data_IF_927875440547
#
_entry.id   IF_927875440547
#
_cell.length_a   1.000
_cell.length_b   1.000
_cell.length_c   1.000
_cell.angle_alpha   90.00
_cell.angle_beta   90.00
_cell.angle_gamma   90.00
#
_symmetry.space_group_name_H-M   'P 1'
#
loop_
_entity.id
_entity.type
_entity.pdbx_description
1 polymer ?
#
# COMPACT_ATOMS: atom_id res chain seq x y z
N UNK A 1 19.37 -9.02 -18.37
CA UNK A 1 17.75 -9.28 -17.80
C UNK A 1 17.02 -8.51 -18.21
N UNK A 2 15.82 -9.28 -18.74
CA UNK A 2 14.87 -8.81 -18.83
C UNK A 2 14.55 -7.92 -17.96
N UNK A 3 13.76 -6.27 -18.20
CA UNK A 3 13.73 -5.60 -17.11
C UNK A 3 11.83 -5.09 -17.13
N UNK A 4 10.88 -6.02 -16.57
CA UNK A 4 9.64 -5.44 -17.54
C UNK A 4 8.59 -4.46 -16.06
N UNK A 5 9.47 -4.87 -15.14
CA UNK A 5 8.41 -4.16 -13.73
C UNK A 5 9.78 -3.04 -13.51
N UNK A 6 9.16 -1.70 -13.65
CA UNK A 6 9.31 -0.94 -13.09
C UNK A 6 8.36 -0.40 -11.76
N UNK A 7 8.76 0.02 -10.50
CA UNK A 7 8.35 0.10 -9.44
C UNK A 7 9.16 1.25 -8.39
N UNK A 8 8.33 2.17 -8.86
CA UNK A 8 8.29 3.57 -7.84
C UNK A 8 8.03 3.48 -6.34
N UNK A 9 9.27 4.03 -5.47
CA UNK A 9 9.22 4.04 -3.95
C UNK A 9 9.55 4.98 -3.49
N UNK A 10 9.23 5.51 -2.10
CA UNK A 10 9.55 6.96 -1.34
C UNK A 10 10.28 6.66 -0.23
N UNK A 11 10.88 6.79 0.32
CA UNK A 11 11.26 5.96 1.46
C UNK A 11 11.00 6.77 2.62
N UNK A 12 10.12 7.19 2.67
CA UNK A 12 9.22 7.80 3.65
C UNK A 12 7.61 7.32 3.63
N UNK A 13 7.54 6.22 2.81
CA UNK A 13 5.98 5.63 2.67
C UNK A 13 6.54 4.26 3.34
N UNK A 14 5.81 4.55 4.88
CA UNK A 14 5.99 2.78 5.44
C UNK A 14 5.37 1.84 4.20
N UNK A 15 4.72 1.72 3.59
CA UNK A 15 3.89 0.82 2.57
C UNK A 15 4.72 0.94 1.31
N UNK A 16 5.29 1.52 0.95
CA UNK A 16 6.78 1.36 0.13
C UNK A 16 7.69 0.56 0.81
N UNK A 17 8.25 0.79 1.88
CA UNK A 17 8.80 -0.11 2.73
C UNK A 17 8.52 -1.62 2.73
N UNK A 18 7.59 -1.81 3.47
CA UNK A 18 6.61 -3.50 3.00
C UNK A 18 6.92 -3.75 2.20
N UNK A 19 6.97 -3.12 0.90
CA UNK A 19 6.14 -3.55 -0.74
C UNK A 19 7.73 -3.89 -0.89
N UNK A 20 9.03 -3.59 -0.57
CA UNK A 20 10.54 -4.08 -1.49
C UNK A 20 10.63 -5.50 -1.03
N UNK A 21 10.44 -6.09 0.24
CA UNK A 21 10.82 -7.79 0.17
C UNK A 21 9.92 -8.59 -1.04
N UNK A 22 8.75 -8.40 -0.72
CA UNK A 22 8.02 -9.01 -1.77
C UNK A 22 7.71 -8.94 -3.19
N UNK A 23 7.97 -8.03 -3.44
CA UNK A 23 8.18 -7.74 -5.08
C UNK A 23 9.87 -8.21 -5.11
N UNK A 24 10.46 -8.13 -4.36
CA UNK A 24 12.58 -8.74 -4.50
C UNK A 24 12.05 -10.42 -4.61
N UNK A 25 11.56 -11.05 -3.83
CA UNK A 25 11.01 -12.48 -3.78
C UNK A 25 10.49 -12.70 -4.91
N UNK A 26 9.19 -12.22 -5.78
CA UNK A 26 8.79 -12.29 -7.06
C UNK A 26 9.31 -12.57 -8.06
N UNK A 27 10.26 -11.29 -7.85
CA UNK A 27 11.11 -10.89 -9.32
C UNK A 27 12.19 -11.93 -8.83
N UNK A 28 12.96 -12.66 -7.87
CA UNK A 28 13.58 -13.70 -7.50
C UNK A 28 12.98 -15.26 -8.35
N UNK A 29 11.73 -15.33 -7.49
CA UNK A 29 11.37 -16.55 -8.34
C UNK A 29 10.86 -16.66 -9.77
N UNK A 30 10.98 -15.32 -10.40
CA UNK A 30 10.65 -15.21 -12.17
C UNK A 30 11.57 -15.39 -12.60
N UNK A 31 12.80 -14.84 -12.34
CA UNK A 31 13.65 -14.51 -12.48
C UNK A 31 14.16 -13.36 -13.40
N UNK A 32 13.43 -12.37 -12.56
CA UNK A 32 13.33 -10.64 -13.55
C UNK A 32 13.71 -10.22 -12.95
N UNK A 33 14.87 -8.67 -13.60
CA UNK A 33 15.01 -7.48 -13.32
C UNK A 33 13.97 -6.61 -12.89
N UNK A 34 13.96 -5.85 -11.59
CA UNK A 34 13.02 -4.48 -11.43
C UNK A 34 14.01 -3.26 -11.57
N UNK A 35 13.12 -2.47 -12.12
CA UNK A 35 13.35 -0.98 -12.11
C UNK A 35 13.07 -0.33 -11.22
N UNK A 36 13.91 0.02 -10.09
CA UNK A 36 13.28 0.98 -8.56
C UNK A 36 13.59 1.84 -9.38
N UNK A 37 12.62 3.09 -9.41
CA UNK A 37 12.77 4.68 -9.10
C UNK A 37 12.48 5.29 -7.61
N UNK A 38 13.25 6.24 -7.82
CA UNK A 38 12.52 7.11 -6.53
C UNK A 38 11.16 7.64 -7.10
N UNK A 39 10.20 8.11 -6.12
CA UNK A 39 9.19 9.15 -6.39
C UNK A 39 8.56 9.73 -4.93
N UNK A 40 9.25 11.12 -4.58
CA UNK A 40 8.89 11.52 -3.88
C UNK A 40 7.87 12.19 -3.34
N UNK A 41 7.10 11.69 -2.30
CA UNK A 41 5.90 12.17 -2.17
C UNK A 41 5.82 13.59 -1.50
N UNK A 42 4.86 14.31 -2.43
CA UNK A 42 4.33 15.66 -1.71
C UNK A 42 2.98 15.52 -0.87
N UNK A 43 3.53 15.29 0.29
CA UNK A 43 2.51 14.67 1.39
C UNK A 43 1.81 16.11 1.89
N UNK A 44 2.52 17.29 1.53
CA UNK A 44 1.12 18.45 2.56
C UNK A 44 0.36 19.01 1.29
N UNK A 45 0.35 18.77 0.01
CA UNK A 45 -0.03 18.95 -0.68
C UNK A 45 -1.57 18.19 -0.92
N UNK A 46 -1.52 17.02 -0.39
CA UNK A 46 -3.12 16.70 -0.10
C UNK A 46 -3.19 15.68 1.07
N UNK A 47 -2.58 15.84 2.14
CA UNK A 47 -3.27 15.28 3.24
C UNK A 47 -2.32 15.93 4.74
N UNK A 48 -2.15 17.40 3.84
CA UNK A 48 -1.60 18.40 4.94
C UNK A 48 -0.20 17.81 6.11
N UNK A 49 0.19 18.67 7.33
CA UNK A 49 1.12 18.25 7.33
C UNK A 49 0.91 18.63 9.17
N UNK A 50 2.38 17.99 9.62
CA UNK A 50 2.13 17.55 10.99
C UNK A 50 3.95 17.47 11.31
N UNK A 51 4.10 18.36 12.30
CA UNK A 51 5.14 17.98 13.18
C UNK A 51 5.28 17.94 14.60
N UNK A 52 5.99 16.88 15.46
CA UNK A 52 6.28 16.52 16.87
C UNK A 52 7.24 17.32 17.19
N UNK A 53 6.46 17.86 18.61
CA UNK A 53 7.91 18.43 19.51
C UNK A 53 8.73 17.46 20.07
N UNK A 54 9.83 18.20 20.69
CA UNK A 54 10.50 17.23 21.70
C UNK A 54 10.22 16.15 22.46
N UNK A 55 8.55 16.41 23.26
CA UNK A 55 7.98 15.70 24.05
C UNK A 55 7.41 14.35 23.17
N UNK A 56 7.01 14.47 21.87
CA UNK A 56 6.30 13.65 20.76
C UNK A 56 4.81 13.97 20.45
N UNK A 57 4.61 15.41 21.39
CA UNK A 57 3.11 15.85 21.25
C UNK A 57 3.13 16.48 19.62
N UNK A 58 2.15 16.96 19.62
CA UNK A 58 1.53 17.89 18.24
C UNK A 58 2.04 19.08 18.00
N UNK A 59 3.03 19.67 17.50
CA UNK A 59 3.33 20.83 18.06
C UNK A 59 2.85 22.00 16.75
N UNK A 60 2.72 21.57 15.81
CA UNK A 60 1.62 21.95 14.26
C UNK A 60 1.00 20.90 13.64
N UNK A 61 0.08 21.11 13.19
CA UNK A 61 -0.61 20.62 12.61
C UNK A 61 -1.77 21.58 11.45
N UNK A 62 -1.82 20.87 10.15
CA UNK A 62 -3.06 21.52 9.39
C UNK A 62 -3.96 20.51 8.19
N UNK A 63 -3.72 19.34 9.21
CA UNK A 63 -4.81 18.11 8.62
C UNK A 63 -5.97 17.85 9.30
N UNK A 64 -7.28 17.24 8.49
CA UNK A 64 -8.36 17.67 9.16
C UNK A 64 -8.70 16.19 9.70
N UNK A 65 -9.64 15.89 10.70
CA UNK A 65 -10.19 14.94 11.49
C UNK A 65 -9.64 13.55 10.47
N UNK A 66 -10.52 12.97 9.26
CA UNK A 66 -10.20 12.12 8.61
C UNK A 66 -9.00 12.03 7.99
N UNK A 67 -8.36 13.00 7.87
CA UNK A 67 -6.65 13.27 7.51
C UNK A 67 -6.00 12.58 8.27
N UNK A 68 -6.09 12.89 9.73
CA UNK A 68 -5.34 11.95 11.32
C UNK A 68 -5.75 10.56 11.02
N UNK A 69 -7.10 10.53 10.87
CA UNK A 69 -7.47 9.03 10.83
C UNK A 69 -7.22 8.12 9.96
N UNK A 70 -7.04 8.86 8.66
CA UNK A 70 -6.12 8.16 7.85
C UNK A 70 -4.38 7.57 8.46
N UNK A 71 -4.11 8.62 8.40
CA UNK A 71 -2.66 8.61 8.77
C UNK A 71 -2.72 7.34 10.07
N UNK A 72 -3.35 7.50 11.36
CA UNK A 72 -3.12 6.73 12.15
C UNK A 72 -3.45 5.20 12.07
N UNK A 73 -4.57 4.97 10.88
CA UNK A 73 -5.07 3.72 10.27
C UNK A 73 -3.77 3.46 9.17
N UNK A 74 -3.10 3.77 8.80
CA UNK A 74 -1.74 3.68 7.46
C UNK A 74 -0.46 2.92 9.22
N UNK A 75 -0.49 3.40 9.63
CA UNK A 75 0.59 3.23 10.89
C UNK A 75 -0.01 1.83 11.51
N UNK A 76 -1.05 1.98 12.01
CA UNK A 76 -1.87 0.94 12.42
C UNK A 76 -1.85 -0.37 11.28
N UNK A 77 -2.28 0.11 10.40
CA UNK A 77 -1.75 -0.99 9.30
C UNK A 77 -0.38 -1.73 8.74
N UNK A 78 0.69 -0.90 8.48
CA UNK A 78 1.86 -0.94 8.29
C UNK A 78 2.52 -1.42 9.45
N UNK A 79 2.11 -1.47 10.54
CA UNK A 79 3.19 -2.25 11.88
C UNK A 79 2.56 -3.32 12.20
N UNK A 80 1.09 -3.89 11.49
CA UNK A 80 0.58 -5.12 11.42
C UNK A 80 1.75 -5.78 10.85
N UNK A 81 1.91 -5.89 9.34
CA UNK A 81 2.85 -6.61 8.36
C UNK A 81 4.04 -6.06 8.73
N UNK A 82 4.80 -5.27 9.30
CA UNK A 82 6.09 -5.05 9.65
C UNK A 82 6.25 -6.17 11.05
N UNK A 83 5.13 -6.05 11.96
CA UNK A 83 5.79 -6.82 13.38
C UNK A 83 5.92 -8.59 12.65
N UNK A 84 4.97 -9.19 11.64
CA UNK A 84 4.84 -10.49 10.79
C UNK A 84 6.78 -10.57 10.74
N UNK A 85 7.19 -9.58 9.98
CA UNK A 85 8.58 -9.58 9.18
C UNK A 85 10.09 -9.51 10.35
N UNK A 86 9.39 -9.11 11.92
CA UNK A 86 10.32 -8.33 12.65
C UNK A 86 10.92 -7.20 12.03
N UNK A 87 10.26 -6.21 11.51
CA UNK A 87 10.62 -5.34 11.06
C UNK A 87 10.01 -3.71 12.15
N UNK A 88 10.91 -3.16 12.05
CA UNK A 88 10.32 -1.25 13.19
C UNK A 88 9.49 -0.59 12.32
N UNK A 89 8.42 0.20 12.61
CA UNK A 89 8.58 1.30 11.73
C UNK A 89 7.64 1.88 13.21
N UNK A 90 8.51 2.86 13.53
CA UNK A 90 7.83 4.24 14.02
C UNK A 90 7.38 4.79 13.26
N UNK A 91 6.31 5.54 13.94
CA UNK A 91 5.75 7.25 12.90
C UNK A 91 7.17 8.30 13.26
N UNK A 92 6.93 9.08 12.50
CA UNK A 92 7.88 9.70 11.28
C UNK A 92 8.00 11.08 12.78
N UNK A 93 8.58 11.83 13.03
CA UNK A 93 8.52 12.90 13.93
C UNK A 93 8.15 14.23 13.38
N UNK A 94 8.20 14.28 11.94
CA UNK A 94 8.26 15.45 10.88
C UNK A 94 7.77 14.55 9.27
N UNK A 95 7.24 15.70 8.53
CA UNK A 95 7.55 15.09 6.95
C UNK A 95 8.90 15.38 6.60
N UNK A 96 9.55 14.31 6.65
CA UNK A 96 10.53 14.08 5.93
C UNK A 96 10.67 14.56 4.20
N UNK A 97 11.40 15.26 4.07
CA UNK A 97 11.97 15.09 2.51
C UNK A 97 13.33 14.64 2.44
N UNK A 98 12.82 13.74 1.07
CA UNK A 98 13.77 12.50 1.14
C UNK A 98 14.22 12.95 -0.33
N UNK A 99 14.58 13.77 -0.99
CA UNK A 99 14.83 14.16 -2.61
C UNK A 99 16.20 13.93 -2.49
N UNK A 100 17.23 14.22 -1.15
CA UNK A 100 19.01 13.87 -1.55
C UNK A 100 18.86 12.47 -0.94
N UNK A 101 17.90 11.35 -0.20
CA UNK A 101 18.00 10.10 -0.41
C UNK A 101 17.53 9.57 -1.98
N UNK A 102 16.84 10.19 -2.96
CA UNK A 102 15.94 9.66 -4.09
C UNK A 102 17.03 9.51 -4.74
N UNK A 103 18.22 11.09 -5.20
CA UNK A 103 19.60 11.56 -5.74
C UNK A 103 20.24 10.42 -5.01
N UNK A 104 20.44 10.35 -4.11
CA UNK A 104 21.45 8.41 -3.21
C UNK A 104 20.86 7.41 -3.97
N UNK A 105 20.07 7.46 -4.26
CA UNK A 105 19.68 6.05 -5.02
C UNK A 105 19.73 5.96 -6.70
N UNK A 106 19.79 7.12 -7.18
CA UNK A 106 19.98 7.33 -8.73
C UNK A 106 21.40 6.78 -8.42
N UNK A 107 22.44 7.27 -7.66
CA UNK A 107 23.61 7.35 -7.18
C UNK A 107 24.58 5.48 -7.31
N UNK A 108 23.67 5.26 -6.70
CA UNK A 108 23.85 3.92 -5.94
C UNK A 108 23.12 3.14 -7.53
N UNK A 109 22.20 3.45 -8.13
CA UNK A 109 22.21 2.53 -9.75
C UNK A 109 22.91 2.63 -10.54
N UNK A 110 23.34 3.99 -10.42
CA UNK A 110 24.49 4.08 -11.83
C UNK A 110 25.98 3.26 -11.72
N UNK A 111 25.86 2.79 -10.13
CA UNK A 111 27.29 1.57 -9.73
C UNK A 111 26.90 0.29 -9.96
N UNK A 112 25.51 -0.30 -10.08
CA UNK A 112 24.76 -1.51 -10.11
C UNK A 112 23.88 -1.95 -8.94
N UNK A 113 23.17 -3.00 -9.37
CA UNK A 113 21.93 -3.16 -9.10
C UNK A 113 22.34 -3.65 -7.12
N UNK A 114 23.26 -4.17 -6.91
CA UNK A 114 23.68 -5.23 -5.56
C UNK A 114 23.74 -3.68 -4.66
N UNK A 115 24.81 -3.00 -5.44
CA UNK A 115 24.83 -1.14 -4.53
C UNK A 115 23.61 -0.96 -4.69
N UNK A 116 22.67 -0.74 -4.75
CA UNK A 116 21.24 -0.33 -5.59
C UNK A 116 20.63 -0.88 -4.31
N UNK A 117 20.24 -2.28 -4.27
CA UNK A 117 19.90 -3.04 -3.34
C UNK A 117 20.18 -2.66 -1.77
N UNK A 118 21.49 -2.94 -1.52
CA UNK A 118 22.34 -2.57 -0.57
C UNK A 118 21.69 -1.13 0.26
N UNK A 119 22.07 0.25 -1.10
CA UNK A 119 21.22 1.14 -0.29
C UNK A 119 20.11 1.93 0.24
N UNK A 120 19.06 0.60 -0.44
CA UNK A 120 17.80 0.70 -0.33
C UNK A 120 17.35 0.08 1.16
N UNK A 121 18.14 -0.75 1.27
CA UNK A 121 17.84 -1.32 2.44
C UNK A 121 18.75 -0.41 3.99
N UNK A 122 19.88 -0.09 3.70
CA UNK A 122 20.39 0.77 4.10
C UNK A 122 19.81 2.39 4.82
N UNK A 123 18.83 3.09 3.80
CA UNK A 123 18.01 3.50 4.15
C UNK A 123 17.04 3.65 4.65
N UNK A 124 15.74 2.96 4.19
CA UNK A 124 15.12 1.99 5.05
C UNK A 124 14.54 1.56 6.04
N UNK A 125 15.98 1.01 6.78
CA UNK A 125 16.22 0.21 8.07
C UNK A 125 15.96 0.86 9.16
N UNK A 126 17.12 1.92 9.27
CA UNK A 126 17.21 2.90 10.15
C UNK A 126 16.57 4.38 10.13
N UNK A 127 15.69 4.56 8.92
CA UNK A 127 14.77 5.20 9.11
C UNK A 127 13.63 5.46 9.92
N UNK A 128 12.97 4.46 9.81
CA UNK A 128 11.72 3.67 10.42
C UNK A 128 11.89 3.32 11.77
N UNK A 129 13.39 2.74 11.85
CA UNK A 129 13.73 3.27 13.32
C UNK A 129 14.00 4.39 14.19
N UNK A 130 14.14 5.55 13.13
CA UNK A 130 14.34 6.80 13.89
C UNK A 130 15.66 7.03 14.17
N UNK A 131 16.88 6.63 13.51
CA UNK A 131 18.20 6.33 13.45
C UNK A 131 18.69 7.60 12.26
N UNK A 132 17.95 7.83 11.28
CA UNK A 132 18.77 8.00 9.74
C UNK A 132 18.34 9.52 9.90
N UNK A 133 18.81 10.27 9.55
CA UNK A 133 18.66 11.84 8.55
C UNK A 133 18.70 11.71 7.53
N UNK A 134 18.15 11.72 6.72
CA UNK A 134 18.05 11.53 5.18
C UNK A 134 17.98 13.34 4.42
N UNK A 135 18.04 13.99 5.10
CA UNK A 135 18.06 15.51 5.07
C UNK A 135 19.87 15.53 4.95
N UNK A 136 20.91 15.03 5.31
CA UNK A 136 22.18 14.97 6.03
C UNK A 136 23.18 14.74 4.86
N UNK A 137 23.50 15.15 3.52
CA UNK A 137 24.09 15.03 3.26
C UNK A 137 25.35 13.97 2.92
N UNK A 138 25.64 14.02 4.43
CA UNK A 138 27.24 13.45 4.71
C UNK A 138 26.91 11.92 5.18
N UNK A 139 25.28 12.11 6.26
CA UNK A 139 24.77 10.99 6.70
C UNK A 139 23.73 9.65 5.31
N UNK A 140 23.35 10.57 4.00
CA UNK A 140 23.39 10.34 2.82
C UNK A 140 24.93 9.10 2.44
N UNK A 141 25.84 10.18 2.04
CA UNK A 141 27.14 9.87 1.73
C UNK A 141 27.51 8.71 2.47
N UNK A 142 27.41 8.23 3.61
CA UNK A 142 27.49 7.53 4.59
C UNK A 142 27.12 5.48 4.60
N UNK A 143 26.13 6.17 3.86
CA UNK A 143 25.09 4.98 3.41
C UNK A 143 25.43 4.76 2.04
N UNK A 144 25.56 5.32 1.32
CA UNK A 144 26.34 4.96 -0.13
C UNK A 144 27.37 4.55 0.15
N UNK A 145 28.14 4.80 1.16
CA UNK A 145 30.37 3.74 1.15
C UNK A 145 29.86 2.45 1.81
N UNK A 146 29.10 2.44 2.75
CA UNK A 146 28.31 1.56 2.88
C UNK A 146 27.74 0.62 2.23
N UNK A 147 27.37 0.42 1.48
CA UNK A 147 26.25 0.10 0.73
C UNK A 147 27.37 -0.93 -0.98
N UNK A 148 28.46 0.12 -0.75
CA UNK A 148 29.99 -0.24 -1.58
C UNK A 148 29.72 0.83 -2.72
N UNK A 149 29.05 1.85 -3.13
CA UNK A 149 29.42 2.74 -3.82
C UNK A 149 30.96 3.91 -3.38
N UNK A 150 31.23 3.85 -4.54
CA UNK A 150 32.08 5.13 -4.79
C UNK A 150 31.64 6.31 -4.43
N UNK A 151 31.89 7.36 -3.48
CA UNK A 151 30.92 8.24 -3.00
C UNK A 151 31.85 9.86 -3.59
N UNK A 152 33.13 9.59 -4.01
CA UNK A 152 33.67 10.37 -4.78
C UNK A 152 33.04 11.19 -5.53
N UNK A 153 32.75 12.45 -5.64
CA UNK A 153 31.67 13.38 -6.60
C UNK A 153 30.39 13.55 -6.03
N UNK A 154 30.02 12.18 -5.00
CA UNK A 154 28.52 12.66 -4.95
C UNK A 154 28.08 13.81 -4.62
N UNK A 155 28.63 14.66 -4.03
CA UNK A 155 28.00 16.04 -3.12
C UNK A 155 27.97 16.96 -4.64
N UNK A 156 28.77 16.64 -5.10
CA UNK A 156 28.67 17.71 -6.75
C UNK A 156 27.68 17.05 -7.98
N UNK A 157 27.66 16.00 -7.89
CA UNK A 157 26.15 15.51 -8.37
C UNK A 157 25.17 15.74 -7.37
N UNK A 158 25.05 15.92 -6.32
CA UNK A 158 23.76 15.86 -5.73
C UNK A 158 22.98 16.94 -5.78
N UNK A 159 24.33 18.48 -5.41
CA UNK A 159 23.65 19.67 -5.64
C UNK A 159 23.51 20.14 -7.24
N UNK A 160 23.94 19.20 -8.12
CA UNK A 160 24.56 19.75 -9.44
C UNK A 160 23.15 18.40 -10.74
N UNK A 161 23.63 17.63 -11.37
CA UNK A 161 23.11 16.94 -12.39
C UNK A 161 22.14 16.27 -11.80
N UNK A 162 22.22 15.75 -10.48
CA UNK A 162 21.49 14.56 -9.66
C UNK A 162 20.43 15.30 -9.29
N UNK A 163 20.52 16.81 -8.79
CA UNK A 163 18.92 17.48 -8.57
C UNK A 163 18.17 17.71 -9.99
N UNK A 164 18.73 17.89 -10.51
CA UNK A 164 17.90 18.36 -11.86
C UNK A 164 17.31 16.93 -12.67
N UNK A 165 18.57 16.04 -12.87
CA UNK A 165 17.69 14.65 -13.08
C UNK A 165 16.60 14.28 -12.24
N UNK A 166 16.48 14.57 -11.08
CA UNK A 166 15.61 13.90 -9.68
C UNK A 166 14.31 14.97 -10.26
N UNK A 167 14.70 15.96 -10.15
CA UNK A 167 13.57 17.02 -10.43
C UNK A 167 12.65 16.52 -11.39
N UNK A 168 13.25 16.56 -12.57
CA UNK A 168 12.51 16.07 -13.85
C UNK A 168 11.93 14.92 -14.19
N UNK A 169 12.67 13.86 -13.28
CA UNK A 169 11.82 12.44 -13.19
C UNK A 169 10.75 12.38 -12.67
N UNK A 170 10.96 13.25 -11.38
CA UNK A 170 9.13 13.19 -10.24
C UNK A 170 8.18 14.07 -11.14
N UNK A 171 8.71 15.40 -12.01
CA UNK A 171 7.42 15.58 -12.69
C UNK A 171 7.04 15.06 -13.86
N UNK A 172 8.03 14.01 -14.62
CA UNK A 172 7.68 13.27 -15.75
C UNK A 172 6.85 11.91 -14.92
N UNK A 173 6.92 11.38 -14.33
CA UNK A 173 6.39 10.37 -13.33
C UNK A 173 4.98 10.98 -12.91
N UNK A 174 5.08 12.16 -11.94
CA UNK A 174 3.49 12.72 -11.83
C UNK A 174 2.47 13.07 -13.33
N UNK A 175 3.80 13.43 -14.40
CA UNK A 175 2.35 13.64 -15.40
C UNK A 175 2.18 12.67 -16.22
N UNK A 176 2.48 11.10 -16.23
CA UNK A 176 2.32 9.99 -16.18
C UNK A 176 1.62 8.95 -14.87
N UNK A 177 1.13 10.13 -14.70
CA UNK A 177 0.16 9.39 -12.97
C UNK A 177 0.52 8.89 -12.64
N UNK A 178 1.83 9.09 -11.84
CA UNK A 178 2.21 8.41 -10.60
C UNK A 178 1.95 9.56 -9.45
N UNK A 179 1.21 9.02 -8.45
CA UNK A 179 0.76 9.88 -7.25
C UNK A 179 1.00 9.71 -6.19
N UNK A 180 1.60 8.17 -5.93
CA UNK A 180 1.47 8.04 -4.55
C UNK A 180 2.58 6.44 -4.70
N UNK A 181 2.91 5.85 -3.93
CA UNK A 181 3.51 4.68 -3.85
C UNK A 181 2.94 3.35 -2.88
N UNK A 182 4.19 2.17 -2.66
CA UNK A 182 4.44 1.69 -4.39
C UNK A 182 3.43 1.73 -5.16
N UNK A 183 4.24 2.05 -6.14
CA UNK A 183 3.49 2.06 -7.51
C UNK A 183 4.21 0.80 -8.60
N UNK A 184 3.91 0.29 -9.43
CA UNK A 184 4.00 -0.37 -10.23
C UNK A 184 3.71 -0.09 -11.36
N UNK A 185 4.58 -0.36 -12.89
CA UNK A 185 4.32 -0.03 -13.64
C UNK A 185 4.88 -1.29 -14.82
N UNK A 186 3.49 -2.06 -15.60
CA UNK A 186 3.71 -2.86 -16.38
C UNK A 186 3.44 -3.05 -17.59
N UNK A 187 4.08 -2.63 -18.61
CA UNK A 187 3.38 -2.40 -19.94
C UNK A 187 3.02 -0.61 -19.76
N UNK A 188 1.94 -0.50 -20.03
CA UNK A 188 0.91 0.31 -19.77
C UNK A 188 0.09 0.01 -18.84
N UNK A 189 -0.09 -1.00 -18.02
CA UNK A 189 -0.69 -1.24 -16.86
C UNK A 189 0.11 -0.36 -15.37
N UNK A 190 -0.74 -0.03 -14.86
CA UNK A 190 -0.23 1.20 -13.13
C UNK A 190 -1.27 0.38 -12.34
N UNK A 191 -0.31 0.05 -11.60
CA UNK A 191 -0.93 -0.43 -10.05
C UNK A 191 -0.19 0.12 -9.05
N UNK A 192 -1.27 0.73 -8.14
CA UNK A 192 -1.42 1.90 -6.87
C UNK A 192 -1.28 0.36 -5.45
N UNK A 193 -0.08 0.03 -4.87
CA UNK A 193 -0.13 -0.41 -3.79
C UNK A 193 0.33 -2.07 -4.21
N UNK A 194 0.68 -2.60 -2.97
CA UNK A 194 1.40 -4.12 -3.33
C UNK A 194 0.29 -4.78 -2.94
N UNK A 195 -0.51 -4.84 -2.80
CA UNK A 195 -1.60 -5.74 -2.89
C UNK A 195 -1.99 -6.00 -4.38
N UNK A 196 -1.60 -5.42 -5.49
CA UNK A 196 -1.76 -6.03 -6.81
C UNK A 196 -0.71 -7.44 -7.21
N UNK A 197 0.92 -7.45 -5.89
CA UNK A 197 1.38 -8.35 -6.86
C UNK A 197 0.70 -9.52 -6.79
N UNK A 198 -0.11 -10.13 -6.77
CA UNK A 198 -0.63 -11.36 -6.98
C UNK A 198 -1.00 -11.35 -8.74
N UNK A 199 -1.91 -10.04 -9.07
CA UNK A 199 -2.14 -9.85 -10.27
C UNK A 199 -1.02 -9.30 -11.19
N UNK A 200 -0.41 -8.90 -10.83
CA UNK A 200 1.32 -8.19 -11.64
C UNK A 200 2.14 -9.92 -11.98
N UNK A 201 2.36 -11.33 -10.74
CA UNK A 201 2.98 -11.81 -11.12
C UNK A 201 1.91 -13.02 -11.92
N UNK A 202 0.79 -13.20 -12.02
CA UNK A 202 0.16 -13.59 -13.21
C UNK A 202 0.16 -12.84 -14.52
N UNK A 203 0.15 -11.65 -15.13
CA UNK A 203 0.40 -11.28 -15.97
C UNK A 203 1.90 -11.74 -16.57
N UNK A 204 3.28 -11.36 -15.47
CA UNK A 204 3.93 -11.97 -15.96
C UNK A 204 4.21 -13.38 -16.12
N UNK A 205 3.83 -13.82 -15.97
CA UNK A 205 4.19 -15.35 -15.83
C UNK A 205 3.01 -16.00 -17.61
N UNK A 206 2.25 -14.97 -17.99
CA UNK A 206 1.42 -14.94 -19.42
C UNK A 206 -0.07 -15.17 -19.12
N UNK A 207 -0.48 -14.61 -17.96
CA UNK A 207 -2.07 -14.01 -17.93
C UNK A 207 -2.91 -15.41 -18.29
N UNK A 208 -2.15 -17.03 -17.88
CA UNK A 208 -2.83 -17.71 -18.07
C UNK A 208 -3.47 -18.06 -16.64
N UNK A 209 -5.10 -18.65 -17.01
CA UNK A 209 -6.17 -19.01 -16.40
C UNK A 209 -7.22 -17.44 -15.52
N UNK A 210 -7.97 -17.57 -14.97
CA UNK A 210 -8.58 -16.16 -13.97
C UNK A 210 -7.38 -15.55 -13.59
N UNK A 211 -7.67 -14.30 -13.77
CA UNK A 211 -6.52 -13.41 -12.66
C UNK A 211 -7.23 -13.50 -11.22
N UNK A 212 -5.91 -13.25 -10.28
CA UNK A 212 -6.35 -13.70 -8.77
C UNK A 212 -6.46 -12.13 -8.35
N UNK A 213 -7.04 -12.19 -7.21
CA UNK A 213 -7.26 -11.19 -6.44
C UNK A 213 -6.35 -10.39 -6.12
N UNK A 214 -6.80 -9.22 -5.09
CA UNK A 214 -5.92 -8.08 -4.66
C UNK A 214 -5.62 -9.02 -3.22
N UNK A 215 -4.30 -9.43 -2.86
CA UNK A 215 -4.02 -9.84 -1.52
C UNK A 215 -2.82 -9.21 -1.15
N UNK A 216 -2.21 -9.23 -0.10
CA UNK A 216 -0.92 -8.83 0.74
C UNK A 216 -0.75 -10.75 0.82
N UNK A 217 0.26 -10.44 -0.05
CA UNK A 217 1.48 -12.24 0.53
C UNK A 217 1.84 -12.07 1.29
N UNK A 218 1.58 -13.22 2.13
CA UNK A 218 2.10 -13.55 3.46
C UNK A 218 4.03 -14.29 2.92
N UNK A 219 5.08 -14.05 3.41
CA UNK A 219 6.12 -14.78 2.97
C UNK A 219 6.28 -16.01 3.94
N UNK A 220 7.39 -16.43 3.90
CA UNK A 220 7.31 -17.86 3.67
C UNK A 220 7.92 -18.05 5.76
N UNK A 221 8.50 -16.68 6.14
CA UNK A 221 9.16 -16.58 7.72
C UNK A 221 8.00 -15.40 8.22
N UNK A 222 7.05 -15.16 7.28
CA UNK A 222 6.08 -14.45 8.58
C UNK A 222 5.40 -14.77 9.81
N UNK A 223 6.02 -14.15 10.70
CA UNK A 223 5.42 -14.93 12.02
C UNK A 223 3.89 -15.00 12.31
N UNK A 224 3.11 -15.81 12.17
CA UNK A 224 1.25 -15.82 11.81
C UNK A 224 0.74 -15.71 13.28
N UNK A 225 0.05 -15.26 14.28
CA UNK A 225 -0.13 -15.00 15.57
C UNK A 225 -1.57 -15.58 14.94
N UNK A 226 -2.30 -16.48 16.16
CA UNK A 226 -3.29 -17.23 16.03
C UNK A 226 -4.38 -16.30 16.29
N UNK A 227 -5.65 -16.42 15.43
CA UNK A 227 -6.90 -15.31 16.15
C UNK A 227 -7.48 -16.49 18.05
N UNK A 228 -8.00 -15.28 18.84
CA UNK A 228 -8.41 -16.23 19.72
C UNK A 228 -9.60 -16.62 19.71
N UNK A 229 -10.17 -16.30 18.52
CA UNK A 229 -11.70 -16.93 18.41
C UNK A 229 -12.02 -17.41 16.86
N UNK A 230 -13.09 -18.02 16.63
CA UNK A 230 -13.27 -18.25 15.24
C UNK A 230 -14.79 -17.42 14.57
N UNK A 231 -15.16 -15.92 15.67
CA UNK A 231 -16.42 -15.53 14.74
C UNK A 231 -15.13 -14.12 14.01
N UNK A 232 -15.80 -13.89 12.67
CA UNK A 232 -15.69 -12.78 11.89
C UNK A 232 -16.47 -12.18 11.67
N UNK A 233 -16.44 -10.83 12.02
CA UNK A 233 -17.21 -9.74 11.69
C UNK A 233 -16.85 -9.19 10.32
N UNK A 234 -17.47 -8.73 9.20
CA UNK A 234 -17.72 -8.03 8.09
C UNK A 234 -18.45 -7.20 7.36
N UNK A 235 -18.16 -6.29 7.61
CA UNK A 235 -18.87 -4.88 7.21
C UNK A 235 -18.90 -4.94 5.50
N UNK A 236 -20.19 -4.74 5.00
CA UNK A 236 -19.85 -4.77 3.70
C UNK A 236 -20.90 -3.48 2.96
N UNK A 237 -20.34 -3.03 2.00
CA UNK A 237 -21.65 -2.22 0.97
C UNK A 237 -22.01 -2.74 -0.22
N UNK A 238 -23.59 -2.71 -0.63
CA UNK A 238 -23.95 -3.34 -1.43
C UNK A 238 -23.74 -2.50 -2.48
N UNK A 239 -23.06 -1.52 -2.94
CA UNK A 239 -22.86 -1.04 -4.07
C UNK A 239 -21.59 -0.92 -4.73
N UNK A 240 -20.73 -1.42 -3.97
CA UNK A 240 -19.31 -1.38 -4.27
C UNK A 240 -19.24 -3.00 -4.58
N UNK A 241 -18.01 -2.93 -5.76
CA UNK A 241 -18.15 -4.06 -6.33
C UNK A 241 -16.68 -5.12 -5.70
N UNK A 242 -16.16 -4.39 -4.79
CA UNK A 242 -15.13 -5.01 -4.09
C UNK A 242 -15.99 -5.46 -2.90
N UNK A 243 -17.16 -5.37 -1.83
CA UNK A 243 -17.79 -6.08 -1.22
C UNK A 243 -18.23 -7.68 -2.14
N UNK A 244 -18.87 -7.28 -3.10
CA UNK A 244 -19.14 -8.73 -3.67
C UNK A 244 -17.91 -9.96 -3.92
N UNK A 245 -16.87 -9.04 -4.05
CA UNK A 245 -15.63 -10.33 -4.06
C UNK A 245 -15.05 -10.77 -3.03
N UNK A 246 -15.20 -9.71 -2.02
CA UNK A 246 -15.02 -9.72 -0.53
C UNK A 246 -15.88 -10.85 -0.28
N UNK A 247 -17.27 -10.70 -0.12
CA UNK A 247 -18.30 -12.02 0.01
C UNK A 247 -17.87 -13.49 -0.33
N UNK A 248 -18.21 -13.33 -1.50
CA UNK A 248 -17.66 -14.34 -2.00
C UNK A 248 -16.40 -15.30 -1.27
N UNK A 249 -15.33 -14.77 -1.28
CA UNK A 249 -14.11 -15.16 -0.53
C UNK A 249 -14.19 -15.77 0.57
N UNK A 250 -15.39 -14.57 1.41
CA UNK A 250 -15.61 -15.06 2.86
C UNK A 250 -16.65 -16.71 3.48
N UNK A 251 -17.22 -16.57 2.46
CA UNK A 251 -18.56 -17.67 2.19
C UNK A 251 -17.35 -18.92 2.18
N UNK A 252 -16.74 -18.86 1.27
CA UNK A 252 -15.63 -19.85 1.04
C UNK A 252 -14.86 -20.53 2.01
N UNK A 253 -14.26 -18.89 2.81
CA UNK A 253 -13.66 -19.22 3.60
C UNK A 253 -14.59 -19.33 5.27
N UNK A 254 -15.36 -19.56 5.39
CA UNK A 254 -16.33 -19.46 6.63
C UNK A 254 -16.85 -20.94 6.27
N UNK A 255 -17.31 -21.76 5.15
CA UNK A 255 -17.26 -23.08 4.66
C UNK A 255 -16.06 -23.98 4.95
N UNK A 256 -14.99 -23.42 4.48
CA UNK A 256 -13.48 -24.30 4.90
C UNK A 256 -13.06 -24.49 6.48
N UNK A 257 -13.76 -23.48 6.93
CA UNK A 257 -12.55 -23.52 8.37
C UNK A 257 -13.87 -23.45 9.39
N UNK A 258 -15.26 -23.42 9.07
CA UNK A 258 -16.44 -23.71 10.04
C UNK A 258 -16.36 -22.42 10.91
N UNK A 259 -16.55 -21.28 10.01
CA UNK A 259 -16.08 -19.93 11.33
C UNK A 259 -18.12 -19.29 11.27
N UNK A 260 -19.09 -19.04 12.38
CA UNK A 260 -19.48 -18.00 12.56
C UNK A 260 -19.02 -16.49 11.97
N UNK A 261 -19.92 -16.18 10.99
CA UNK A 261 -19.64 -14.82 10.67
C UNK A 261 -20.64 -13.83 10.67
N UNK A 262 -20.49 -12.69 11.23
CA UNK A 262 -21.48 -11.90 11.51
C UNK A 262 -21.09 -10.51 10.29
N UNK A 263 -22.92 -10.64 9.75
CA UNK A 263 -22.42 -9.44 8.99
C UNK A 263 -23.25 -8.39 8.99
N UNK A 264 -22.64 -7.06 8.87
CA UNK A 264 -22.84 -5.92 8.66
C UNK A 264 -23.07 -4.92 7.37
N UNK A 265 -24.37 -3.90 7.53
CA UNK A 265 -24.51 -3.41 6.53
C UNK A 265 -23.94 -2.11 6.63
N UNK A 266 -22.62 -1.79 5.41
CA UNK A 266 -22.13 -0.63 5.61
C UNK A 266 -22.60 0.79 4.54
N UNK A 267 -22.49 1.90 4.80
CA UNK A 267 -23.67 2.97 4.11
C UNK A 267 -22.50 2.85 2.81
N UNK A 268 -23.09 3.23 1.72
CA UNK A 268 -21.75 3.68 0.35
C UNK A 268 -21.44 5.06 0.89
N UNK A 269 -19.95 4.94 0.64
CA UNK A 269 -19.40 6.31 0.91
C UNK A 269 -19.34 7.00 -0.37
N UNK A 270 -20.23 8.20 -0.18
CA UNK A 270 -20.25 8.85 -1.03
C UNK A 270 -18.72 9.76 -1.43
N UNK A 271 -18.67 9.15 -2.52
CA UNK A 271 -17.09 9.42 -2.97
C UNK A 271 -17.14 10.97 -3.42
N UNK A 272 -16.43 11.74 -2.90
CA UNK A 272 -15.85 13.77 -2.94
C UNK A 272 -15.98 13.54 -4.90
N UNK A 273 -16.83 14.34 -5.08
CA UNK A 273 -16.75 14.78 -6.70
C UNK A 273 -15.51 14.86 -7.54
N UNK A 274 -15.04 14.51 -8.32
CA UNK A 274 -13.75 15.24 -9.43
C UNK A 274 -13.13 16.57 -8.80
N UNK A 275 -12.16 16.70 -8.46
CA UNK A 275 -11.90 18.42 -8.30
C UNK A 275 -12.24 18.66 -9.52
N UNK A 276 -12.46 20.11 -9.38
CA UNK A 276 -12.56 21.15 -10.35
C UNK A 276 -11.72 20.52 -11.45
N UNK A 277 -11.83 20.45 -12.56
CA UNK A 277 -11.03 20.48 -14.39
C UNK A 277 -10.13 21.21 -14.03
N UNK A 278 -10.36 22.73 -13.97
CA UNK A 278 -9.55 24.22 -13.97
C UNK A 278 -8.35 24.32 -13.29
N UNK A 279 -8.79 23.35 -11.72
CA UNK A 279 -7.90 23.47 -11.17
C UNK A 279 -6.54 22.76 -11.32
N UNK A 280 -5.42 23.49 -11.71
CA UNK A 280 -4.35 22.88 -12.33
C UNK A 280 -3.40 22.55 -11.16
N UNK A 281 -4.00 23.07 -9.52
CA UNK A 281 -2.62 22.76 -8.47
C UNK A 281 -2.45 21.04 -8.70
N UNK A 282 -1.04 21.09 -7.72
CA UNK A 282 -0.20 19.83 -7.66
C UNK A 282 -1.58 18.64 -7.03
N UNK A 283 -2.15 19.77 -5.67
CA UNK A 283 -3.27 18.76 -5.00
C UNK A 283 -4.28 18.14 -5.53
N UNK A 284 -5.11 19.26 -6.64
CA UNK A 284 -6.12 18.99 -7.34
C UNK A 284 -5.54 17.84 -8.35
N UNK A 285 -4.52 17.86 -9.04
CA UNK A 285 -4.04 16.68 -9.95
C UNK A 285 -3.96 15.50 -9.31
N UNK A 286 -3.56 15.20 -8.00
CA UNK A 286 -3.06 14.38 -6.99
C UNK A 286 -4.81 13.67 -6.57
N UNK A 287 -5.12 14.57 -6.36
CA UNK A 287 -6.93 13.79 -6.32
C UNK A 287 -7.53 13.26 -7.56
N UNK A 288 -7.45 14.16 -8.54
CA UNK A 288 -7.88 13.27 -10.35
C UNK A 288 -6.85 11.75 -10.43
N UNK A 289 -5.52 11.93 -10.24
CA UNK A 289 -5.14 10.71 -10.20
C UNK A 289 -5.44 9.82 -9.79
N UNK A 290 -5.54 9.83 -8.08
CA UNK A 290 -6.42 8.71 -7.17
C UNK A 290 -7.55 8.69 -7.95
N UNK A 291 -8.49 9.63 -8.20
CA UNK A 291 -9.84 9.09 -8.52
C UNK A 291 -9.83 8.31 -9.99
N UNK A 292 -9.52 8.34 -10.58
CA UNK A 292 -8.96 7.69 -11.41
C UNK A 292 -8.18 6.32 -11.57
N UNK A 293 -7.47 6.27 -10.69
CA UNK A 293 -7.22 4.77 -10.08
C UNK A 293 -8.03 4.02 -9.15
N UNK A 294 -8.73 4.62 -8.58
CA UNK A 294 -10.06 3.70 -8.25
C UNK A 294 -10.73 3.24 -9.52
N UNK A 295 -11.30 3.95 -10.21
CA UNK A 295 -11.92 3.88 -11.21
C UNK A 295 -11.46 2.45 -11.80
N UNK A 296 -10.05 3.12 -12.43
CA UNK A 296 -9.33 1.54 -13.17
C UNK A 296 -9.17 0.14 -11.79
N UNK A 297 -9.34 0.16 -10.71
CA UNK A 297 -9.54 -0.92 -9.75
C UNK A 297 -10.81 -1.45 -9.52
N UNK A 298 -11.51 -0.31 -9.82
CA UNK A 298 -13.13 -0.79 -9.72
C UNK A 298 -13.36 -1.14 -11.11
N UNK A 299 -13.42 -1.17 -12.37
CA UNK A 299 -13.08 -2.09 -13.59
C UNK A 299 -12.20 -3.02 -13.20
N UNK A 300 -11.55 -3.57 -12.78
CA UNK A 300 -11.04 -4.80 -12.62
C UNK A 300 -11.64 -5.26 -11.47
N UNK A 301 -11.97 -4.86 -10.32
CA UNK A 301 -13.22 -5.73 -9.62
C UNK A 301 -14.15 -6.24 -10.70
N UNK A 302 -15.25 -5.51 -11.38
CA UNK A 302 -16.48 -5.71 -12.32
C UNK A 302 -16.07 -7.13 -13.20
N UNK A 303 -14.70 -6.72 -13.92
CA UNK A 303 -14.35 -7.71 -14.78
C UNK A 303 -14.15 -8.97 -13.94
N UNK A 304 -13.56 -9.22 -12.63
CA UNK A 304 -13.21 -10.28 -11.95
C UNK A 304 -14.62 -10.66 -11.38
N UNK A 305 -15.42 -10.26 -11.50
CA UNK A 305 -17.09 -10.54 -10.56
C UNK A 305 -17.56 -11.56 -11.75
N UNK A 306 -17.80 -10.59 -12.73
CA UNK A 306 -18.32 -11.37 -13.76
C UNK A 306 -17.10 -12.59 -14.61
N UNK A 307 -16.19 -12.56 -13.88
CA UNK A 307 -15.69 -13.97 -14.90
C UNK A 307 -15.42 -14.95 -13.96
N UNK A 308 -16.11 -15.18 -12.73
CA UNK A 308 -16.61 -15.92 -11.68
C UNK A 308 -17.62 -16.90 -12.00
N UNK A 309 -18.42 -16.03 -13.42
CA UNK A 309 -19.86 -17.17 -13.65
C UNK A 309 -21.06 -16.51 -13.68
N UNK A 310 -21.20 -15.44 -12.45
CA UNK A 310 -22.11 -14.90 -11.80
C UNK A 310 -22.62 -13.95 -13.24
N UNK A 311 -24.09 -14.08 -13.57
CA UNK A 311 -24.54 -13.61 -14.37
C UNK A 311 -24.60 -11.90 -14.17
N UNK A 312 -25.17 -11.61 -13.04
CA UNK A 312 -25.13 -10.10 -12.20
C UNK A 312 -24.23 -10.59 -11.00
N UNK A 313 -23.41 -10.06 -10.70
CA UNK A 313 -22.57 -10.15 -9.44
C UNK A 313 -23.31 -8.74 -8.58
N UNK A 314 -24.47 -8.72 -8.12
CA UNK A 314 -24.98 -8.43 -6.95
C UNK A 314 -24.97 -9.12 -5.80
N UNK A 315 -24.19 -8.02 -4.78
CA UNK A 315 -23.85 -8.51 -3.11
C UNK A 315 -24.77 -8.93 -2.76
N UNK A 316 -26.28 -8.04 -2.78
CA UNK A 316 -27.35 -8.86 -2.32
C UNK A 316 -28.30 -9.78 -2.62
N UNK A 317 -27.74 -9.89 -3.98
CA UNK A 317 -28.27 -11.75 -4.32
C UNK A 317 -27.27 -12.57 -4.06
N UNK A 318 -26.19 -12.15 -3.75
CA UNK A 318 -25.47 -13.39 -3.22
C UNK A 318 -25.47 -13.69 -1.65
N UNK A 319 -25.80 -12.29 -1.20
CA UNK A 319 -26.06 -12.85 0.47
C UNK A 319 -27.34 -13.75 0.59
N UNK A 320 -28.41 -13.02 -0.45
CA UNK A 320 -30.06 -13.59 -0.18
C UNK A 320 -29.94 -15.38 -0.23
N UNK A 321 -29.15 -15.32 -1.54
CA UNK A 321 -29.04 -16.68 -1.90
C UNK A 321 -28.35 -17.62 -0.67
N UNK A 322 -27.81 -17.35 0.21
CA UNK A 322 -26.72 -18.05 1.02
C UNK A 322 -27.71 -17.81 2.26
N UNK A 323 -28.68 -17.22 2.53
CA UNK A 323 -29.74 -17.37 3.32
C UNK A 323 -29.25 -15.98 4.30
N UNK A 324 -28.41 -14.93 4.20
CA UNK A 324 -27.45 -14.29 5.18
C UNK A 324 -28.24 -12.55 5.25
N UNK A 325 -28.17 -11.87 6.21
CA UNK A 325 -29.22 -10.93 6.57
C UNK A 325 -28.11 -9.59 7.47
N UNK A 326 -27.92 -8.54 6.59
CA UNK A 326 -27.71 -8.12 7.01
C UNK A 326 -27.89 -7.21 8.54
N UNK A 327 -26.96 -7.06 9.66
CA UNK A 327 -27.23 -6.28 10.56
C UNK A 327 -26.94 -4.66 10.53
N UNK A 328 -27.87 -3.85 11.19
CA UNK A 328 -27.54 -1.93 10.89
C UNK A 328 -26.47 -2.10 11.98
N UNK A 329 -25.81 -0.99 11.98
CA UNK A 329 -24.82 -0.86 13.19
C UNK A 329 -23.71 -1.51 13.44
N UNK A 330 -22.78 -1.67 14.12
CA UNK A 330 -21.99 -2.59 15.05
C UNK A 330 -20.74 -2.34 14.61
N UNK A 331 -20.03 -2.88 13.34
CA UNK A 331 -18.87 -2.99 12.95
C UNK A 331 -17.80 -2.01 12.91
N UNK A 332 -18.84 -1.04 12.21
CA UNK A 332 -18.19 0.40 11.91
C UNK A 332 -17.57 1.55 12.74
N UNK A 333 -18.06 1.46 14.20
CA UNK A 333 -18.12 2.29 15.18
C UNK A 333 -16.86 2.39 15.51
N UNK A 334 -15.32 1.58 15.48
CA UNK A 334 -14.66 2.22 15.66
C UNK A 334 -13.68 2.89 15.38
N UNK A 335 -13.98 2.88 13.78
CA UNK A 335 -13.13 3.56 12.68
C UNK A 335 -14.20 4.78 11.81
N UNK A 336 -15.26 4.57 12.10
CA UNK A 336 -16.75 5.05 10.99
C UNK A 336 -16.59 6.32 11.97
N UNK A 337 -16.54 6.48 13.06
CA UNK A 337 -16.36 7.83 14.28
C UNK A 337 -15.02 8.55 13.81
N UNK A 338 -14.38 8.35 12.90
CA UNK A 338 -13.16 8.45 12.31
C UNK A 338 -13.42 9.35 10.90
N UNK A 339 -14.56 8.40 10.37
CA UNK A 339 -14.35 9.54 8.75
C UNK A 339 -13.46 8.49 7.52
N UNK A 340 -12.83 7.56 8.27
CA UNK A 340 -12.03 6.75 7.52
C UNK A 340 -13.00 5.26 7.15
N UNK A 341 -14.09 5.01 6.63
CA UNK A 341 -14.32 3.50 6.21
C UNK A 341 -14.76 3.59 4.85
N UNK A 342 -13.69 2.28 4.45
CA UNK A 342 -14.07 1.89 2.98
C UNK A 342 -14.69 0.49 3.18
N UNK A 343 -15.46 0.11 1.85
CA UNK A 343 -15.95 -1.21 2.03
C UNK A 343 -14.61 -2.05 1.50
N UNK A 344 -15.02 -3.20 1.75
CA UNK A 344 -15.24 -4.21 2.68
C UNK A 344 -14.19 -3.50 3.88
N UNK A 345 -14.54 -4.09 5.26
CA UNK A 345 -14.32 -3.63 6.63
C UNK A 345 -14.53 -5.03 7.30
N UNK A 346 -13.06 -5.65 7.94
CA UNK A 346 -13.34 -7.02 8.71
C UNK A 346 -12.90 -6.67 10.29
N UNK A 347 -13.50 -7.37 10.77
CA UNK A 347 -12.99 -7.29 12.84
C UNK A 347 -12.59 -8.74 13.30
N UNK A 348 -11.32 -8.98 13.51
CA UNK A 348 -11.69 -10.55 14.33
C UNK A 348 -10.30 -10.20 15.71
N UNK A 349 -11.70 -10.53 16.36
CA UNK A 349 -11.12 -10.25 17.86
C UNK A 349 -10.89 -8.44 17.75
N UNK A 350 -9.71 -7.66 18.39
CA UNK A 350 -10.24 -6.81 18.63
C UNK A 350 -9.34 -5.57 17.44
N UNK A 351 -9.25 -6.87 16.50
CA UNK A 351 -8.43 -6.13 15.42
C UNK A 351 -9.26 -5.96 14.31
N UNK A 352 -9.51 -4.55 13.27
CA UNK A 352 -10.18 -4.02 12.11
C UNK A 352 -9.00 -4.26 11.38
N UNK A 353 -9.66 -4.73 9.89
CA UNK A 353 -8.82 -4.19 8.77
C UNK A 353 -9.78 -3.87 7.58
N UNK A 354 -9.43 -2.92 6.71
CA UNK A 354 -10.08 -2.50 5.82
C UNK A 354 -9.61 -2.61 4.22
N UNK A 355 -10.20 -3.22 3.78
CA UNK A 355 -10.40 -4.10 2.14
C UNK A 355 -9.97 -5.60 2.22
N UNK A 356 -10.53 -5.74 0.85
CA UNK A 356 -10.24 -7.40 1.13
C UNK A 356 -8.64 -8.00 0.93
N UNK A 357 -7.77 -6.57 0.50
CA UNK A 357 -6.16 -7.39 0.61
C UNK A 357 -5.13 -8.02 1.92
N UNK A 358 -6.48 -7.84 2.69
CA UNK A 358 -6.51 -8.46 4.22
C UNK A 358 -6.70 -10.07 4.89
N UNK A 359 -7.79 -10.63 3.51
CA UNK A 359 -8.36 -11.90 4.06
C UNK A 359 -7.04 -13.07 3.84
N UNK A 360 -5.87 -13.10 3.14
CA UNK A 360 -4.92 -14.08 3.53
C UNK A 360 -4.55 -13.98 4.42
N UNK A 361 -4.05 -12.71 5.36
CA UNK A 361 -3.36 -12.95 6.96
C UNK A 361 -4.95 -13.14 7.39
N UNK A 362 -6.24 -12.77 7.27
CA UNK A 362 -7.40 -13.35 8.03
C UNK A 362 -7.44 -14.45 8.02
N UNK A 363 -7.27 -15.55 6.91
CA UNK A 363 -7.11 -16.50 6.53
C UNK A 363 -6.29 -17.46 7.48
N UNK A 364 -5.13 -16.99 7.42
CA UNK A 364 -3.62 -17.63 8.42
C UNK A 364 -3.88 -17.54 9.48
N UNK A 365 -4.44 -16.52 10.28
CA UNK A 365 -4.85 -16.45 11.58
C UNK A 365 -5.39 -17.50 11.95
N UNK A 366 -6.79 -17.73 11.22
CA UNK A 366 -8.08 -18.43 11.39
C UNK A 366 -7.64 -20.21 11.37
N UNK A 367 -6.99 -20.40 10.18
CA UNK A 367 -6.20 -21.90 10.02
C UNK A 367 -5.51 -22.39 11.45
N UNK A 368 -4.39 -20.78 11.94
CA UNK A 368 -3.55 -21.58 12.62
C UNK A 368 -4.24 -21.76 14.03
N UNK A 369 -5.78 -21.39 14.16
CA UNK A 369 -6.47 -21.79 15.48
C UNK A 369 -7.14 -23.17 16.15
N UNK A 370 -6.96 -24.43 14.89
CA UNK A 370 -7.43 -25.70 14.93
C UNK A 370 -6.08 -26.52 15.56
N UNK A 371 -4.76 -26.08 16.10
CA UNK A 371 -4.47 -26.99 17.06
C UNK A 371 -4.22 -26.67 18.80
#
# INVERSE_FOLDING_TARGET
>A
MDCPLTVYIDFKSPYAYLAVEPTRHMAQELGIAINWLPFVLDIPSYLGSARLDKSGDVAEASRSREQWSGVKYAYYDCRRYANLRGMTIRGTVKIWDTNLAAIGMRWARRQGDEILQRYIDGIYVPFWKRELDVENIAVVEGVLGNAGAVVNGFKDFAWGEGAEENQLMQQNAFEHGIFGVPTYVLGDDIYFGREHLPRIRWQLEGAHGPAPDVGYELLRDDVVQKATGRSLGVGISLEEPESYLAARQVLIMAEDLDLTVDWYALPSKELSGPPDPGDQSRGARHRRFRAENRERDRRRCMTQALASGDIEPVTATLLEQNGISLQEGGLAVAWAGAGYVSSPVFSLGEETFVGRQHLPLIRARLERAVF
#
